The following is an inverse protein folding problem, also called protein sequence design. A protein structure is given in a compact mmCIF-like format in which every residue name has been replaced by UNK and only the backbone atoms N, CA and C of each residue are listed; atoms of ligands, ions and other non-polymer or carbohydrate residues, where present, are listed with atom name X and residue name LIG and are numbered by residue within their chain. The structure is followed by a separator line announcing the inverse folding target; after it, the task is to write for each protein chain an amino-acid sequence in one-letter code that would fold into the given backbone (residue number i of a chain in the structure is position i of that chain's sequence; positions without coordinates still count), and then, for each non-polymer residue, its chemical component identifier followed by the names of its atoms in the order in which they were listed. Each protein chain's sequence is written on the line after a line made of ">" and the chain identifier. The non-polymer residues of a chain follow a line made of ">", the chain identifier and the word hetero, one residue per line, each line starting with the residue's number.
data_IF_553058223629
#
_entry.id   IF_553058223629
#
_cell.length_a   1.000
_cell.length_b   1.000
_cell.length_c   1.000
_cell.angle_alpha   90.00
_cell.angle_beta   90.00
_cell.angle_gamma   90.00
#
_symmetry.space_group_name_H-M   'P 1'
#
loop_
_entity.id
_entity.type
_entity.pdbx_description
1 polymer ?
#
# COMPACT_ATOMS: atom_id res chain seq x y z
N UNK A 1 8.74 9.83 10.76
CA UNK A 1 7.44 9.48 10.15
C UNK A 1 7.81 8.12 8.73
N UNK A 2 7.57 7.35 9.27
CA UNK A 2 7.45 6.28 8.12
C UNK A 2 6.66 6.49 6.76
N UNK A 3 6.73 6.74 5.45
CA UNK A 3 6.24 6.74 4.35
C UNK A 3 6.03 5.18 3.93
N UNK A 4 4.98 5.32 3.06
CA UNK A 4 4.51 3.85 2.74
C UNK A 4 3.86 4.08 1.09
N UNK A 5 4.18 3.18 0.30
CA UNK A 5 3.28 2.76 -0.89
C UNK A 5 2.47 1.45 -0.70
N UNK A 6 1.22 1.40 -0.67
CA UNK A 6 0.43 0.48 -0.25
C UNK A 6 -0.52 -0.60 -1.70
N UNK A 7 0.28 -1.63 -1.93
CA UNK A 7 -0.39 -1.90 -2.90
C UNK A 7 -1.82 -2.73 -2.43
N UNK A 8 -2.56 -2.37 -3.81
CA UNK A 8 -3.85 -2.84 -3.75
C UNK A 8 -4.19 -4.16 -2.97
N UNK A 9 -3.20 -5.30 -2.99
CA UNK A 9 -3.74 -6.34 -3.11
C UNK A 9 -3.39 -6.54 -0.71
N UNK A 10 -2.93 -5.72 -0.79
CA UNK A 10 -2.76 -5.44 0.93
C UNK A 10 -3.98 -4.85 1.54
N UNK A 11 -4.93 -3.86 0.91
CA UNK A 11 -6.03 -4.00 1.40
C UNK A 11 -6.93 -4.21 1.23
N UNK A 12 -7.10 -5.04 -0.51
CA UNK A 12 -8.49 -5.92 -0.62
C UNK A 12 -8.18 -6.85 1.06
N UNK A 13 -7.14 -7.89 0.96
CA UNK A 13 -7.11 -8.56 1.94
C UNK A 13 -7.08 -8.42 2.96
N UNK A 14 -6.97 -7.71 3.77
CA UNK A 14 -7.10 -6.51 4.86
C UNK A 14 -8.82 -7.18 5.22
N UNK A 15 -9.40 -6.05 4.25
CA UNK A 15 -10.48 -6.14 4.13
C UNK A 15 -11.37 -7.37 4.11
N UNK A 16 -11.08 -8.63 3.59
CA UNK A 16 -11.46 -9.85 3.13
C UNK A 16 -10.90 -10.29 3.82
N UNK A 17 -10.03 -10.51 5.15
CA UNK A 17 -9.77 -11.90 6.02
C UNK A 17 -10.61 -11.91 6.95
N UNK A 18 -10.55 -12.54 8.07
CA UNK A 18 -11.89 -12.55 9.21
C UNK A 18 -10.41 -12.54 10.48
N UNK A 19 -8.92 -12.58 10.00
CA UNK A 19 -8.29 -12.71 10.89
C UNK A 19 -7.76 -11.21 11.19
N UNK A 20 -8.49 -10.39 12.32
CA UNK A 20 -7.82 -8.90 12.62
C UNK A 20 -6.80 -8.53 13.16
N UNK A 21 -5.88 -9.57 12.98
CA UNK A 21 -4.54 -9.60 13.87
C UNK A 21 -3.70 -10.16 12.02
N UNK A 22 -4.12 -10.38 11.44
CA UNK A 22 -3.26 -10.44 9.87
C UNK A 22 -2.67 -9.51 9.46
N UNK A 23 -1.23 -9.34 9.00
CA UNK A 23 -0.33 -8.47 8.84
C UNK A 23 -0.72 -7.48 7.72
N UNK A 24 -1.82 -7.49 6.74
CA UNK A 24 -2.29 -6.60 6.52
C UNK A 24 -3.56 -5.85 6.85
N UNK A 25 -4.37 -6.17 7.45
CA UNK A 25 -5.27 -5.55 8.56
C UNK A 25 -4.46 -4.91 9.49
N UNK A 26 -3.19 -5.05 9.99
CA UNK A 26 -2.43 -4.13 10.77
C UNK A 26 -1.89 -2.91 10.19
N UNK A 27 -1.54 -3.41 8.56
CA UNK A 27 -0.70 -2.08 7.93
C UNK A 27 -1.87 -1.35 7.50
N UNK A 28 -2.93 -1.62 7.19
CA UNK A 28 -4.19 -0.45 7.10
C UNK A 28 -4.82 0.05 8.01
N UNK A 29 -4.86 -0.58 9.06
CA UNK A 29 -4.75 0.04 10.97
C UNK A 29 -4.38 1.31 10.60
N UNK A 30 -2.69 0.88 10.81
CA UNK A 30 -1.82 1.99 11.33
C UNK A 30 -2.14 3.23 10.58
N UNK A 31 -2.28 2.89 9.32
CA UNK A 31 -2.53 3.49 7.84
C UNK A 31 -3.66 4.46 7.87
N UNK A 32 -4.53 4.32 8.59
CA UNK A 32 -5.79 4.59 8.74
C UNK A 32 -5.99 5.68 10.56
N UNK A 33 -4.93 5.16 11.50
CA UNK A 33 -4.81 5.76 12.43
C UNK A 33 -3.37 7.04 12.61
N UNK A 34 -2.82 7.07 11.29
CA UNK A 34 -1.87 7.53 10.79
C UNK A 34 -0.53 7.73 11.23
N UNK A 35 -0.41 6.15 11.61
CA UNK A 35 1.05 6.10 12.26
C UNK A 35 2.02 6.19 11.42
N UNK A 36 1.54 5.48 10.12
CA UNK A 36 1.96 5.32 8.82
C UNK A 36 1.74 6.44 8.09
N UNK A 37 2.38 7.08 7.04
CA UNK A 37 2.11 8.19 6.00
C UNK A 37 2.22 7.13 4.61
N UNK A 38 1.01 7.60 3.77
CA UNK A 38 0.52 7.05 2.56
C UNK A 38 0.60 7.61 1.42
N UNK A 39 1.81 7.36 1.09
CA UNK A 39 1.88 8.36 -0.39
C UNK A 39 1.23 7.40 -1.81
N UNK A 40 0.38 8.28 -2.51
CA UNK A 40 -0.39 8.25 -3.66
C UNK A 40 -0.47 9.15 -4.44
N UNK A 41 -0.86 8.77 -5.77
CA UNK A 41 -1.37 9.68 -6.49
C UNK A 41 -2.67 9.09 -7.13
N UNK A 42 -3.13 10.10 -7.93
CA UNK A 42 -4.58 9.77 -8.52
C UNK A 42 -4.58 8.44 -9.20
N UNK A 43 -3.71 7.95 -9.92
CA UNK A 43 -3.51 7.23 -11.00
C UNK A 43 -3.81 5.75 -9.39
N UNK A 44 -3.09 5.61 -8.41
CA UNK A 44 -2.97 4.66 -7.50
C UNK A 44 -4.26 4.77 -6.67
N UNK A 45 -5.04 6.12 -6.28
CA UNK A 45 -6.51 5.99 -6.13
C UNK A 45 -7.04 5.24 -7.06
N UNK A 46 -7.28 5.75 -8.12
CA UNK A 46 -8.07 5.12 -9.18
C UNK A 46 -8.30 3.16 -9.14
N UNK A 47 -7.18 2.98 -9.09
CA UNK A 47 -6.51 1.37 -9.02
C UNK A 47 -7.31 0.85 -7.79
N UNK A 48 -7.39 1.57 -6.67
CA UNK A 48 -7.69 1.11 -5.20
C UNK A 48 -9.54 1.14 -5.54
N UNK A 49 -9.77 2.15 -5.95
CA UNK A 49 -11.53 2.35 -6.33
C UNK A 49 -12.13 1.15 -7.28
N UNK A 50 -11.11 1.11 -8.41
CA UNK A 50 -11.49 -0.03 -9.35
C UNK A 50 -11.26 -1.48 -8.65
N UNK A 51 -10.55 -1.68 -8.38
CA UNK A 51 -9.99 -3.08 -7.72
C UNK A 51 -11.21 -3.01 -6.39
N UNK A 52 -11.23 -2.72 -5.28
CA UNK A 52 -12.30 -2.83 -4.14
C UNK A 52 -13.98 -2.87 -4.82
N UNK A 53 -14.03 -2.17 -5.76
CA UNK A 53 -15.56 -2.17 -6.14
C UNK A 53 -15.75 -3.43 -7.20
N UNK A 54 -14.78 -4.28 -7.56
CA UNK A 54 -14.92 -5.90 -7.44
C UNK A 54 -16.13 -6.36 -6.98
N UNK A 55 -17.08 -6.75 -8.14
CA UNK A 55 -18.07 -7.57 -7.23
C UNK A 55 -17.82 -9.05 -6.77
N UNK A 56 -16.56 -9.52 -7.13
CA UNK A 56 -15.84 -11.04 -6.54
C UNK A 56 -15.25 -10.76 -4.89
N UNK A 57 -14.94 -9.36 -4.69
CA UNK A 57 -14.74 -9.57 -3.50
C UNK A 57 -16.21 -9.33 -2.21
N UNK A 58 -17.01 -8.60 -2.89
CA UNK A 58 -17.92 -8.23 -1.91
C UNK A 58 -18.26 -7.54 -0.80
N UNK A 59 -17.30 -6.30 -1.15
CA UNK A 59 -17.36 -5.70 -0.48
C UNK A 59 -18.22 -4.64 -0.18
N UNK A 60 -18.75 -3.74 0.43
CA UNK A 60 -19.57 -2.59 0.48
C UNK A 60 -18.92 -1.06 0.03
N UNK A 61 -19.88 -0.21 -0.53
CA UNK A 61 -19.25 0.72 -1.02
C UNK A 61 -19.08 1.61 0.18
N UNK A 62 -19.69 2.11 1.29
CA UNK A 62 -19.48 2.93 2.08
C UNK A 62 -17.65 2.43 2.87
N UNK A 63 -17.57 1.22 3.57
CA UNK A 63 -16.38 1.43 4.04
C UNK A 63 -14.88 1.20 2.81
N UNK A 64 -15.56 1.34 1.59
CA UNK A 64 -14.19 1.38 0.18
C UNK A 64 -14.11 3.05 0.39
N UNK A 65 -15.16 3.71 0.23
CA UNK A 65 -14.62 5.16 0.16
C UNK A 65 -14.62 6.11 1.72
N UNK A 66 -14.93 5.16 2.85
CA UNK A 66 -14.64 5.47 3.97
C UNK A 66 -12.68 5.28 4.20
N UNK A 67 -12.20 4.11 3.77
CA UNK A 67 -10.88 3.71 3.49
C UNK A 67 -10.06 4.64 2.30
N UNK A 68 -10.38 5.09 1.42
CA UNK A 68 -9.90 5.31 0.66
C UNK A 68 -9.83 7.18 1.30
N UNK A 69 -11.08 7.76 1.59
CA UNK A 69 -10.69 9.08 2.07
C UNK A 69 -9.63 9.45 3.00
N UNK A 70 -10.05 8.20 4.16
CA UNK A 70 -8.86 7.83 5.28
C UNK A 70 -7.51 7.71 4.80
N UNK A 71 -6.68 7.13 3.88
CA UNK A 71 -5.79 6.91 3.68
C UNK A 71 -5.71 8.58 2.88
N UNK A 72 -6.45 8.94 2.26
CA UNK A 72 -6.40 10.54 1.36
C UNK A 72 -5.79 11.67 2.48
N UNK A 73 -6.65 11.48 4.15
CA UNK A 73 -6.30 11.58 5.04
C UNK A 73 -5.11 12.24 5.23
N UNK A 74 -4.36 10.87 5.49
CA UNK A 74 -3.57 10.47 6.17
C UNK A 74 -2.12 10.21 5.62
N UNK A 75 -2.73 10.62 3.84
CA UNK A 75 -1.40 10.20 3.59
C UNK A 75 -0.82 11.56 2.55
N UNK A 76 0.03 11.53 1.49
CA UNK A 76 0.29 12.37 0.67
C UNK A 76 0.40 11.96 -0.88
N UNK A 77 -0.10 13.23 -1.57
CA UNK A 77 0.05 13.20 -2.78
C UNK A 77 1.24 13.70 -3.47
N UNK A 78 1.78 12.85 -3.82
CA UNK A 78 3.07 12.97 -4.80
C UNK A 78 3.68 12.35 -5.78
N UNK A 79 4.56 13.33 -6.34
CA UNK A 79 4.93 12.97 -8.01
C UNK A 79 5.98 11.08 -7.72
N UNK A 80 5.48 10.56 -9.17
CA UNK A 80 6.22 9.71 -9.04
C UNK A 80 7.72 9.72 -9.67
N UNK A 81 8.96 9.16 -9.14
CA UNK A 81 9.81 9.44 -9.52
C UNK A 81 10.21 7.68 -10.81
N UNK A 82 10.62 8.62 -11.84
CA UNK A 82 10.37 7.73 -13.09
C UNK A 82 11.65 6.26 -13.13
N UNK A 83 10.82 5.05 -12.82
CA UNK A 83 12.25 4.10 -13.12
C UNK A 83 12.38 3.60 -14.23
N UNK A 84 13.30 3.82 -15.02
CA UNK A 84 13.51 3.58 -16.21
C UNK A 84 14.36 2.26 -17.01
N UNK A 85 14.13 1.01 -15.87
CA UNK A 85 14.60 -0.35 -16.09
C UNK A 85 13.32 -1.15 -16.22
N UNK A 86 12.99 -2.54 -16.70
CA UNK A 86 11.91 -3.43 -16.89
C UNK A 86 11.68 -3.48 -15.65
N UNK A 87 9.98 -3.37 -15.62
CA UNK A 87 9.57 -3.90 -14.80
C UNK A 87 9.39 -5.82 -14.75
N UNK A 88 9.20 -6.23 -13.73
CA UNK A 88 8.64 -8.04 -13.71
C UNK A 88 7.02 -7.33 -14.39
N UNK A 89 6.47 -7.11 -13.81
CA UNK A 89 4.88 -6.51 -14.02
C UNK A 89 4.90 -5.09 -14.35
N UNK A 90 4.58 -4.56 -15.83
CA UNK A 90 4.32 -3.23 -15.88
C UNK A 90 3.24 -2.73 -15.21
N UNK A 91 1.82 -3.18 -14.71
CA UNK A 91 0.54 -2.63 -14.37
C UNK A 91 1.27 -2.13 -13.09
N UNK A 92 1.90 -3.01 -12.56
CA UNK A 92 2.56 -2.47 -11.17
C UNK A 92 3.90 -1.67 -10.99
N UNK A 93 4.28 -1.13 -12.41
CA UNK A 93 5.28 0.30 -12.44
C UNK A 93 4.63 1.54 -10.97
N UNK A 94 3.37 1.65 -11.38
CA UNK A 94 2.83 3.05 -10.91
C UNK A 94 2.87 3.13 -9.48
N UNK A 95 3.33 1.74 -8.33
CA UNK A 95 3.13 1.99 -7.11
C UNK A 95 4.78 1.78 -6.75
N UNK A 96 5.63 0.75 -7.69
CA UNK A 96 7.19 1.13 -7.84
C UNK A 96 7.20 2.27 -7.84
N UNK A 97 7.66 3.23 -9.19
CA UNK A 97 7.77 4.63 -8.94
C UNK A 97 7.51 5.57 -7.98
N UNK A 98 6.01 5.11 -7.33
CA UNK A 98 5.48 6.25 -6.48
C UNK A 98 6.65 5.97 -5.24
N UNK A 99 7.00 4.92 -4.95
CA UNK A 99 8.01 4.63 -3.79
C UNK A 99 9.22 4.88 -4.18
N UNK A 100 9.51 4.95 -5.22
CA UNK A 100 11.12 6.06 -5.52
C UNK A 100 11.10 7.96 -5.37
N UNK A 101 9.71 8.07 -5.39
CA UNK A 101 9.70 9.45 -4.71
C UNK A 101 10.08 9.68 -3.66
N UNK A 102 10.11 8.86 -2.37
CA UNK A 102 10.70 9.36 -0.98
C UNK A 102 11.50 8.47 -0.59
N UNK A 103 13.19 8.91 -0.26
CA UNK A 103 14.28 8.15 -0.39
C UNK A 103 13.98 6.43 0.41
N UNK A 104 13.59 7.00 1.81
CA UNK A 104 13.63 6.07 2.80
C UNK A 104 11.72 5.13 2.78
N UNK A 105 11.03 5.70 2.10
CA UNK A 105 9.35 5.09 2.07
C UNK A 105 9.89 3.40 1.56
N UNK A 106 8.47 2.75 1.84
CA UNK A 106 8.76 1.09 1.40
C UNK A 106 7.94 1.29 0.45
N UNK A 107 7.65 0.06 -0.52
CA UNK A 107 6.44 -0.10 -1.10
C UNK A 107 5.80 -1.94 -0.02
N UNK A 108 4.96 -1.87 0.51
CA UNK A 108 4.44 -3.22 0.91
C UNK A 108 3.34 -3.74 -0.06
N UNK A 109 3.91 -4.72 -0.70
CA UNK A 109 2.70 -5.87 -0.86
C UNK A 109 2.83 -7.23 -0.83
N UNK A 110 1.78 -8.12 -1.42
CA UNK A 110 1.57 -9.54 -1.15
C UNK A 110 1.99 -10.28 -2.11
N UNK A 111 2.71 -9.32 -3.18
CA UNK A 111 2.89 -9.76 -4.88
C UNK A 111 4.71 -9.61 -4.71
N UNK A 112 5.36 -9.62 -4.27
CA UNK A 112 6.55 -8.83 -4.29
C UNK A 112 7.15 -9.68 -5.52
N UNK A 113 6.97 -10.75 -6.23
CA UNK A 113 7.15 -11.41 -7.38
C UNK A 113 7.14 -10.07 -8.66
N UNK A 114 6.06 -9.51 -8.51
CA UNK A 114 5.84 -8.57 -9.61
C UNK A 114 6.45 -7.39 -9.50
N UNK A 115 7.69 -7.25 -8.46
CA UNK A 115 8.31 -5.78 -8.60
C UNK A 115 9.73 -5.97 -8.38
N UNK A 116 10.89 -5.26 -8.63
CA UNK A 116 12.25 -5.65 -8.70
C UNK A 116 12.17 -6.07 -7.46
N UNK A 117 13.69 -7.02 -7.30
CA UNK A 117 14.14 -7.53 -5.87
C UNK A 117 14.93 -5.95 -5.59
N UNK A 118 14.50 -5.19 -4.36
CA UNK A 118 15.15 -4.40 -3.44
C UNK A 118 14.62 -3.92 -2.13
N UNK A 119 15.65 -3.67 -1.05
CA UNK A 119 15.24 -3.91 0.22
C UNK A 119 13.90 -2.96 0.61
N UNK A 120 13.36 -2.01 -0.50
CA UNK A 120 12.21 -1.13 -0.57
C UNK A 120 10.84 -1.85 -0.70
N UNK A 121 10.85 -3.08 -1.44
CA UNK A 121 10.02 -3.63 -1.57
C UNK A 121 9.55 -5.05 -0.68
N UNK A 122 8.66 -4.69 0.38
CA UNK A 122 8.52 -5.76 1.64
C UNK A 122 7.24 -6.03 1.72
N UNK A 123 7.02 -7.48 2.26
CA UNK A 123 5.67 -7.84 2.38
C UNK A 123 5.14 -6.86 4.13
N UNK A 124 3.77 -7.14 4.33
CA UNK A 124 2.95 -6.79 5.54
C UNK A 124 3.96 -7.21 6.83
N UNK A 125 4.19 -8.67 6.58
CA UNK A 125 4.96 -9.22 7.83
C UNK A 125 6.37 -8.57 8.01
N UNK A 126 6.83 -8.77 7.20
CA UNK A 126 8.06 -7.57 7.31
C UNK A 126 8.13 -5.98 7.14
N UNK A 127 7.18 -5.21 6.65
CA UNK A 127 7.22 -4.02 7.44
C UNK A 127 6.99 -4.05 8.62
N UNK A 128 5.78 -4.81 9.70
CA UNK A 128 5.28 -5.00 10.68
C UNK A 128 6.80 -5.65 11.44
N UNK A 129 7.27 -5.99 11.34
CA UNK A 129 8.92 -6.34 12.11
C UNK A 129 9.75 -5.12 12.11
N UNK A 130 10.00 -4.66 10.49
CA UNK A 130 10.81 -3.23 10.86
C UNK A 130 10.22 -2.10 11.64
N UNK A 131 9.00 -1.93 11.84
CA UNK A 131 8.40 -1.21 12.57
C UNK A 131 8.83 -1.14 14.03
N UNK A 132 8.36 -2.54 14.80
CA UNK A 132 8.44 -2.94 15.68
C UNK A 132 10.04 -2.72 15.99
N UNK A 133 10.85 -3.29 15.53
CA UNK A 133 12.64 -3.29 15.85
C UNK A 133 13.04 -1.78 15.88
N UNK A 134 12.77 -0.53 15.19
CA UNK A 134 12.78 0.61 15.32
C UNK A 134 12.28 1.55 16.05
N UNK A 135 10.85 0.73 17.26
CA UNK A 135 10.67 1.46 18.19
C UNK A 135 10.85 0.67 19.90
N UNK A 136 12.35 -0.24 19.70
CA UNK A 136 12.80 -0.43 20.33
C UNK A 136 14.37 0.12 20.83
#
# INVERSE_FOLDING_TARGET
>A
MIYVVIDTNVIVSALITKNPNAATTRVLELALMGEIVPLYDQDVLDEYLEVLTRKKFKLKENPIQYIIKTITINGIDTLRTSFLEDMPDEDDRVFYELSLSEPDSLLITGNSKHFPRTPRVVSPSEFLRIIEDNNT
#
